data_IF_444054282998
#
_entry.id   IF_444054282998
#
_cell.length_a   1.000
_cell.length_b   1.000
_cell.length_c   1.000
_cell.angle_alpha   90.00
_cell.angle_beta   90.00
_cell.angle_gamma   90.00
#
_symmetry.space_group_name_H-M   'P 1'
#
loop_
_entity.id
_entity.type
_entity.pdbx_description
1 polymer ?
#
# COMPACT_ATOMS: atom_id res chain seq x y z
N UNK A 1 17.00 56.85 6.03
CA UNK A 1 17.41 56.78 4.53
C UNK A 1 17.19 54.81 4.39
N UNK A 2 15.82 54.64 3.83
CA UNK A 2 15.75 53.07 3.61
C UNK A 2 16.82 52.78 2.34
N UNK A 3 18.31 51.47 3.28
CA UNK A 3 19.07 51.23 2.12
C UNK A 3 18.02 50.13 1.16
N UNK A 4 17.81 50.09 0.17
CA UNK A 4 17.20 49.39 -0.65
C UNK A 4 17.81 47.68 -0.24
N UNK A 5 17.52 46.55 -0.42
CA UNK A 5 18.12 45.63 -0.14
C UNK A 5 18.67 44.86 -1.61
N UNK A 6 20.00 44.87 -1.27
CA UNK A 6 20.78 44.17 -2.69
C UNK A 6 21.17 42.78 -2.49
N UNK A 7 20.37 42.25 -3.28
CA UNK A 7 20.16 41.02 -2.98
C UNK A 7 21.60 40.13 -3.72
N UNK A 8 21.92 40.98 -4.58
CA UNK A 8 23.65 40.84 -5.51
C UNK A 8 25.02 40.89 -4.59
N UNK A 9 24.27 42.16 -3.62
CA UNK A 9 25.55 42.07 -2.98
C UNK A 9 25.85 41.32 -1.30
N UNK A 10 24.60 40.81 -1.15
CA UNK A 10 23.96 40.27 -0.17
C UNK A 10 24.76 38.76 -0.59
N UNK A 11 24.77 38.36 -1.57
CA UNK A 11 25.02 37.06 -2.32
C UNK A 11 26.27 36.71 -2.21
N UNK A 12 27.36 37.90 -2.55
CA UNK A 12 28.33 37.91 -2.78
C UNK A 12 29.09 37.84 -1.28
N UNK A 13 28.62 38.74 -0.51
CA UNK A 13 29.10 38.40 1.21
C UNK A 13 28.77 37.25 1.50
N UNK A 14 27.87 36.15 1.29
CA UNK A 14 27.52 35.03 1.91
C UNK A 14 28.44 33.98 1.24
N UNK A 15 29.02 34.56 -0.10
CA UNK A 15 30.07 33.61 -0.56
C UNK A 15 31.47 34.16 0.24
N UNK A 16 32.02 35.11 0.47
CA UNK A 16 33.03 35.83 0.85
C UNK A 16 33.81 34.96 2.77
N UNK A 17 32.15 34.38 3.50
CA UNK A 17 32.31 34.39 4.36
C UNK A 17 32.13 32.88 4.28
N UNK A 18 31.96 32.00 3.66
CA UNK A 18 32.19 30.56 2.92
C UNK A 18 30.35 29.63 3.61
N UNK A 19 29.22 30.54 3.84
CA UNK A 19 28.39 30.63 4.22
C UNK A 19 27.41 29.80 2.69
N UNK A 20 27.66 30.72 1.57
CA UNK A 20 27.50 30.06 0.35
C UNK A 20 28.68 29.57 -0.75
N UNK A 21 28.61 28.29 -0.70
CA UNK A 21 29.47 27.63 -1.67
C UNK A 21 28.80 27.22 -3.55
N UNK A 22 29.99 27.32 -4.19
CA UNK A 22 29.63 27.20 -5.42
C UNK A 22 29.18 25.97 -5.67
N UNK A 23 27.93 25.54 -6.47
CA UNK A 23 27.81 24.24 -6.70
C UNK A 23 28.70 23.27 -7.12
N UNK A 24 28.58 22.28 -6.75
CA UNK A 24 29.40 21.24 -6.80
C UNK A 24 29.62 20.64 -8.35
N UNK A 25 30.44 19.80 -8.86
CA UNK A 25 29.93 19.26 -10.05
C UNK A 25 28.47 17.79 -9.66
N UNK A 26 27.72 17.84 -11.04
CA UNK A 26 26.53 16.57 -10.86
C UNK A 26 27.52 15.64 -10.51
N UNK A 27 26.41 14.86 -9.77
CA UNK A 27 26.70 13.40 -9.25
C UNK A 27 26.01 12.22 -8.74
N UNK A 28 25.75 11.37 -8.55
CA UNK A 28 24.65 10.23 -8.47
C UNK A 28 25.24 10.01 -7.28
N UNK A 29 24.29 9.33 -6.48
CA UNK A 29 24.43 8.48 -5.38
C UNK A 29 24.31 7.37 -5.79
N UNK A 30 25.01 6.27 -5.81
CA UNK A 30 25.49 4.90 -5.86
C UNK A 30 25.09 3.90 -5.09
N UNK A 31 23.59 3.53 -4.82
CA UNK A 31 23.02 2.72 -3.86
C UNK A 31 23.41 1.39 -4.13
N UNK A 32 23.35 0.24 -3.17
CA UNK A 32 23.37 -1.20 -3.39
C UNK A 32 22.37 -1.47 -2.29
N UNK A 33 21.38 -3.17 -2.40
CA UNK A 33 20.84 -3.27 -1.88
C UNK A 33 19.44 -2.44 -1.10
N UNK A 34 19.36 -1.74 -1.98
CA UNK A 34 18.09 -0.77 -1.59
C UNK A 34 16.20 -1.56 -1.76
N UNK A 35 16.03 -1.89 -0.55
CA UNK A 35 14.17 -1.90 -1.56
C UNK A 35 13.66 -1.30 -2.25
N UNK A 36 13.14 -2.38 -2.98
CA UNK A 36 12.54 -1.34 -4.22
C UNK A 36 11.18 -0.31 -4.14
N UNK A 37 10.60 -0.48 -2.87
CA UNK A 37 9.70 0.12 -2.28
C UNK A 37 10.29 1.85 -1.74
N UNK A 38 11.88 1.73 -1.29
CA UNK A 38 12.46 2.91 -1.25
C UNK A 38 13.02 3.30 -2.82
N UNK A 39 13.84 2.19 -3.68
CA UNK A 39 14.35 2.92 -4.68
C UNK A 39 13.42 3.23 -5.85
N UNK A 40 12.82 2.93 -6.08
CA UNK A 40 11.95 2.51 -7.21
C UNK A 40 10.26 2.79 -7.33
N UNK A 41 9.69 2.21 -6.04
CA UNK A 41 8.21 2.38 -6.41
C UNK A 41 7.71 3.25 -5.46
N UNK A 42 7.15 4.18 -6.19
CA UNK A 42 6.79 5.27 -5.99
C UNK A 42 4.93 5.03 -4.88
N UNK A 43 4.96 4.77 -3.77
CA UNK A 43 3.75 4.46 -3.26
C UNK A 43 3.20 5.23 -2.07
N UNK A 44 1.90 5.13 -1.65
CA UNK A 44 2.04 5.87 -0.24
C UNK A 44 2.71 5.02 1.00
N UNK A 45 2.84 6.03 1.62
CA UNK A 45 3.08 5.47 3.04
C UNK A 45 2.12 5.70 4.19
N UNK A 46 2.16 4.72 5.28
CA UNK A 46 1.54 4.59 5.93
C UNK A 46 2.51 4.90 7.50
N UNK A 47 2.00 5.88 8.51
CA UNK A 47 2.46 6.07 9.74
C UNK A 47 1.72 5.12 11.22
N UNK A 48 1.97 4.51 11.74
CA UNK A 48 1.14 3.61 12.74
C UNK A 48 1.46 3.38 14.18
N UNK A 49 0.98 3.71 15.40
CA UNK A 49 1.35 3.76 16.64
C UNK A 49 1.56 1.84 16.86
N UNK A 50 2.65 1.90 17.26
CA UNK A 50 2.89 0.16 17.29
C UNK A 50 2.30 -0.32 18.93
N UNK A 51 2.05 0.49 19.65
CA UNK A 51 1.02 0.18 20.85
C UNK A 51 -0.15 -0.63 20.56
N UNK A 52 -0.62 -0.29 19.30
CA UNK A 52 -1.94 -0.71 18.97
C UNK A 52 -1.50 -2.21 17.90
N UNK A 53 -1.54 -3.16 18.52
CA UNK A 53 -1.55 -4.34 17.41
C UNK A 53 -2.24 -4.55 16.23
N UNK A 54 -3.32 -4.13 16.65
CA UNK A 54 -4.29 -4.30 15.62
C UNK A 54 -4.33 -3.12 14.29
N UNK A 55 -4.10 -2.40 14.79
CA UNK A 55 -3.58 -1.18 14.02
C UNK A 55 -2.14 -1.03 13.26
N UNK A 56 -1.12 -1.86 13.92
CA UNK A 56 -0.46 -2.26 13.48
C UNK A 56 -0.47 -3.10 12.23
N UNK A 57 -1.14 -4.28 12.17
CA UNK A 57 -1.28 -5.30 11.65
C UNK A 57 -2.34 -4.93 10.61
N UNK A 58 -3.17 -4.23 10.63
CA UNK A 58 -3.91 -3.39 9.73
C UNK A 58 -3.38 -2.64 8.68
N UNK A 59 -1.92 -1.46 9.12
CA UNK A 59 -1.02 -1.16 7.91
C UNK A 59 0.09 -1.88 7.58
N UNK A 60 0.12 -3.12 7.96
CA UNK A 60 1.20 -4.01 7.40
C UNK A 60 0.75 -4.80 6.28
N UNK A 61 -0.66 -4.96 6.64
CA UNK A 61 -1.72 -5.77 5.50
C UNK A 61 -1.98 -4.47 4.34
N UNK A 62 -1.91 -3.40 4.46
CA UNK A 62 -2.91 -2.23 3.73
C UNK A 62 -1.76 -2.53 2.33
N UNK A 63 -0.66 -3.13 2.34
CA UNK A 63 -0.16 -2.99 0.42
C UNK A 63 -1.01 -3.19 -0.36
N UNK A 64 -2.16 -4.11 0.05
CA UNK A 64 -2.84 -4.54 -1.08
C UNK A 64 -4.35 -3.97 -0.43
N UNK A 65 -5.46 -2.77 -0.78
CA UNK A 65 -7.01 -2.99 -0.85
C UNK A 65 -7.42 -3.17 -1.58
N UNK A 66 -8.49 -3.19 -1.24
CA UNK A 66 -9.84 -3.08 -2.10
C UNK A 66 -10.78 -1.73 -2.60
N UNK A 67 -10.51 -1.51 -3.70
CA UNK A 67 -11.11 -0.79 -3.94
C UNK A 67 -12.48 -0.84 -4.00
N UNK A 68 -13.59 -1.97 -4.03
CA UNK A 68 -14.88 -1.84 -3.92
C UNK A 68 -15.06 -1.72 -2.94
N UNK A 69 -14.01 -2.49 -1.73
CA UNK A 69 -14.71 -1.89 -0.22
C UNK A 69 -14.93 -0.25 -0.29
N UNK A 70 -13.66 0.07 -0.82
CA UNK A 70 -13.27 1.51 -0.23
C UNK A 70 -14.78 2.36 -0.71
N UNK A 71 -14.81 2.18 -1.59
CA UNK A 71 -15.81 2.70 -2.68
C UNK A 71 -17.27 2.28 -2.03
N UNK A 72 -17.69 1.34 -1.49
CA UNK A 72 -18.79 1.16 -1.48
C UNK A 72 -18.87 1.13 0.30
N UNK A 73 -18.08 1.44 0.90
CA UNK A 73 -17.58 2.14 2.34
C UNK A 73 -17.92 3.14 2.75
N UNK A 74 -17.63 3.73 1.70
CA UNK A 74 -17.72 5.42 2.11
C UNK A 74 -18.25 6.39 1.42
N UNK A 75 -18.35 7.91 1.47
CA UNK A 75 -19.38 8.68 0.67
C UNK A 75 -18.79 9.38 -0.54
N UNK A 76 -16.99 8.53 -1.39
CA UNK A 76 -17.11 8.85 -2.23
C UNK A 76 -17.51 8.90 -3.64
N UNK A 77 -18.52 8.01 -3.96
CA UNK A 77 -19.46 7.98 -4.89
C UNK A 77 -20.65 8.08 -4.96
N UNK A 78 -20.79 8.82 -3.50
CA UNK A 78 -22.21 9.51 -3.13
C UNK A 78 -22.29 8.96 -1.42
N UNK A 79 -23.10 10.16 -1.41
CA UNK A 79 -23.81 11.05 0.18
C UNK A 79 -24.95 9.37 1.08
N UNK A 80 -25.47 8.52 0.12
CA UNK A 80 -26.62 7.81 0.23
C UNK A 80 -25.78 6.75 1.51
N UNK A 81 -27.04 7.09 2.45
CA UNK A 81 -26.90 5.86 3.86
C UNK A 81 -26.48 4.48 3.51
N UNK A 82 -25.58 3.94 4.09
CA UNK A 82 -25.38 2.84 4.06
C UNK A 82 -25.89 2.09 4.40
N UNK A 83 -27.21 1.49 4.55
CA UNK A 83 -27.91 0.51 5.50
C UNK A 83 -26.93 -0.50 5.78
N UNK A 84 -27.42 -1.25 6.65
CA UNK A 84 -27.22 -2.44 7.55
C UNK A 84 -27.32 -4.06 5.94
N UNK A 85 -28.01 -3.41 5.01
CA UNK A 85 -28.07 -4.73 4.22
C UNK A 85 -27.74 -3.92 2.09
N UNK A 86 -26.68 -5.41 1.85
CA UNK A 86 -26.57 -4.69 0.78
C UNK A 86 -27.43 -4.34 -0.23
N UNK A 87 -26.77 -3.20 -0.88
CA UNK A 87 -27.87 -2.03 -2.23
C UNK A 87 -27.07 -2.61 -3.21
N UNK A 88 -27.65 -3.11 -4.06
CA UNK A 88 -27.07 -3.53 -5.28
C UNK A 88 -26.89 -2.09 -6.84
N UNK A 89 -27.63 -1.32 -6.15
CA UNK A 89 -27.98 -0.08 -6.75
C UNK A 89 -26.47 0.09 -6.84
N UNK A 90 -26.60 0.56 -5.73
CA UNK A 90 -24.72 1.31 -5.36
C UNK A 90 -23.74 0.36 -5.34
N UNK A 91 -23.82 -1.21 -5.35
CA UNK A 91 -22.68 -2.13 -5.88
C UNK A 91 -22.88 -2.17 -7.40
N UNK A 92 -23.47 -1.47 -8.02
CA UNK A 92 -23.09 -1.36 -9.14
C UNK A 92 -22.51 -0.15 -10.10
N UNK A 93 -22.98 0.95 -8.95
CA UNK A 93 -22.04 2.26 -9.35
C UNK A 93 -20.88 2.05 -9.18
N UNK A 94 -20.40 1.17 -8.01
CA UNK A 94 -19.21 0.73 -7.45
C UNK A 94 -18.18 0.00 -8.75
N UNK A 95 -19.05 -1.27 -9.37
CA UNK A 95 -18.68 -1.75 -10.79
C UNK A 95 -18.18 -0.48 -11.44
N UNK A 96 -19.20 0.03 -12.27
CA UNK A 96 -19.04 0.97 -12.90
C UNK A 96 -17.62 1.74 -12.75
N UNK A 97 -17.58 2.73 -11.30
CA UNK A 97 -16.47 3.34 -11.15
C UNK A 97 -15.07 2.50 -11.80
N UNK A 98 -15.05 1.21 -10.97
CA UNK A 98 -13.70 0.41 -11.08
C UNK A 98 -14.04 0.04 -12.62
N UNK A 99 -14.61 0.04 -13.86
CA UNK A 99 -14.19 0.04 -15.15
C UNK A 99 -13.65 0.95 -15.87
N UNK A 100 -14.40 2.29 -15.25
CA UNK A 100 -13.88 3.83 -15.66
C UNK A 100 -12.59 3.85 -15.46
N UNK A 101 -12.22 3.41 -14.30
CA UNK A 101 -10.94 3.57 -13.29
C UNK A 101 -10.13 2.64 -14.50
N UNK A 102 -10.47 1.75 -14.58
CA UNK A 102 -9.82 0.48 -15.69
C UNK A 102 -9.39 1.44 -17.26
N UNK A 103 -10.57 1.92 -17.21
CA UNK A 103 -10.41 2.75 -18.77
C UNK A 103 -9.19 3.94 -18.58
N UNK A 104 -9.26 4.56 -17.46
CA UNK A 104 -7.81 5.50 -17.46
C UNK A 104 -6.65 4.87 -17.59
N UNK A 105 -6.48 4.14 -16.63
CA UNK A 105 -5.12 3.85 -16.02
C UNK A 105 -4.74 2.17 -16.98
N UNK A 106 -5.78 1.26 -17.89
CA UNK A 106 -4.96 0.39 -18.51
C UNK A 106 -6.08 0.26 -19.48
N UNK A 107 -5.75 1.42 -20.82
CA UNK A 107 -6.72 1.62 -21.75
C UNK A 107 -7.03 0.37 -23.14
N UNK A 108 -7.86 0.01 -23.44
CA UNK A 108 -7.98 -0.99 -24.11
C UNK A 108 -7.85 -0.10 -25.71
N UNK A 109 -7.74 -0.81 -26.79
CA UNK A 109 -7.44 -0.45 -27.86
C UNK A 109 -9.13 -0.31 -28.85
N UNK A 110 -9.44 1.15 -28.88
CA UNK A 110 -10.51 1.41 -28.90
C UNK A 110 -11.57 0.40 -29.03
N UNK A 111 -11.41 0.72 -27.54
CA UNK A 111 -12.26 0.13 -26.69
C UNK A 111 -12.69 0.33 -25.47
N UNK A 112 -13.73 -0.22 -24.56
CA UNK A 112 -13.98 0.56 -23.05
C UNK A 112 -14.27 -1.36 -22.54
N UNK A 113 -13.60 -1.07 -21.05
CA UNK A 113 -13.69 -1.95 -20.32
C UNK A 113 -15.24 -2.62 -19.48
N UNK A 114 -15.78 -1.06 -20.03
CA UNK A 114 -17.53 -1.35 -19.79
C UNK A 114 -18.15 -2.21 -20.86
N UNK A 115 -17.57 -2.51 -22.35
CA UNK A 115 -18.30 -3.06 -22.93
C UNK A 115 -17.86 -4.75 -23.30
N UNK A 116 -16.40 -5.57 -22.40
CA UNK A 116 -16.38 -6.07 -22.38
C UNK A 116 -17.36 -7.15 -22.17
N UNK A 117 -17.47 -8.79 -22.71
CA UNK A 117 -18.01 -9.80 -23.14
C UNK A 117 -17.26 -10.78 -22.28
N UNK A 118 -16.02 -10.80 -22.20
CA UNK A 118 -15.09 -12.04 -21.89
C UNK A 118 -13.70 -11.70 -21.81
N UNK A 119 -13.36 -12.17 -20.74
CA UNK A 119 -12.14 -12.35 -20.12
C UNK A 119 -11.82 -13.65 -19.68
N UNK A 120 -10.33 -14.05 -20.39
CA UNK A 120 -9.81 -15.62 -20.49
C UNK A 120 -8.47 -15.39 -20.43
N UNK A 121 -7.34 -16.16 -20.01
CA UNK A 121 -6.40 -16.78 -20.18
C UNK A 121 -6.18 -18.02 -21.35
N UNK A 122 -5.58 -17.65 -21.86
CA UNK A 122 -5.02 -18.72 -23.15
C UNK A 122 -3.62 -18.78 -23.62
N UNK A 123 -3.53 -20.26 -22.95
CA UNK A 123 -1.47 -20.03 -23.61
C UNK A 123 -0.52 -19.00 -22.46
N UNK A 124 -1.10 -18.94 -21.54
CA UNK A 124 -0.90 -17.43 -20.40
C UNK A 124 -0.62 -15.95 -20.92
N UNK A 125 -1.76 -16.06 -22.15
CA UNK A 125 -1.79 -14.74 -22.57
C UNK A 125 -3.61 -14.26 -22.49
N UNK A 126 -3.16 -13.26 -21.64
CA UNK A 126 -4.77 -12.12 -21.66
C UNK A 126 -5.95 -12.24 -22.53
N UNK A 127 -7.12 -12.56 -22.93
CA UNK A 127 -7.83 -12.59 -23.93
C UNK A 127 -8.84 -12.03 -23.65
N UNK A 128 -9.25 -10.55 -24.30
CA UNK A 128 -10.33 -9.81 -23.99
C UNK A 128 -11.41 -9.77 -25.13
N UNK A 129 -12.91 -9.83 -24.85
CA UNK A 129 -13.45 -9.44 -26.40
C UNK A 129 -14.41 -8.84 -25.98
N UNK A 130 -15.13 -8.46 -27.14
CA UNK A 130 -16.43 -7.54 -27.20
C UNK A 130 -17.35 -8.21 -28.21
N UNK A 131 -18.09 -9.25 -27.75
CA UNK A 131 -18.90 -10.15 -29.04
C UNK A 131 -18.29 -11.14 -29.18
N UNK A 132 -18.07 -11.25 -30.66
CA UNK A 132 -17.20 -11.56 -31.24
C UNK A 132 -15.55 -11.22 -31.57
N UNK A 133 -15.18 -10.43 -31.34
CA UNK A 133 -13.95 -8.92 -31.75
C UNK A 133 -13.27 -9.50 -30.48
N UNK A 134 -11.96 -9.95 -30.56
CA UNK A 134 -10.70 -9.65 -30.03
C UNK A 134 -9.89 -8.63 -29.75
N UNK A 135 -9.92 -8.15 -28.44
CA UNK A 135 -9.62 -6.50 -28.23
C UNK A 135 -8.28 -6.89 -27.29
N UNK A 136 -7.34 -5.55 -26.95
CA UNK A 136 -6.39 -6.15 -26.38
C UNK A 136 -6.18 -4.47 -25.60
N UNK A 137 -4.93 -4.93 -24.58
CA UNK A 137 -4.58 -3.39 -24.07
C UNK A 137 -4.00 -2.76 -24.59
N UNK A 138 -4.05 -1.34 -24.96
CA UNK A 138 -3.08 -0.38 -25.68
C UNK A 138 -1.40 -0.99 -24.88
N UNK A 139 -0.92 -0.84 -24.01
CA UNK A 139 0.01 -1.07 -23.70
C UNK A 139 0.10 -2.48 -23.04
N UNK A 140 0.26 -3.94 -23.99
CA UNK A 140 0.28 -5.01 -23.40
C UNK A 140 1.84 -5.60 -22.59
N UNK A 141 2.64 -4.57 -22.09
CA UNK A 141 3.36 -4.86 -20.94
C UNK A 141 3.00 -4.21 -19.67
N UNK A 142 1.92 -4.19 -19.81
CA UNK A 142 0.85 -3.49 -18.24
C UNK A 142 0.54 -5.51 -17.80
N UNK A 143 0.33 -6.05 -18.92
CA UNK A 143 -0.39 -7.54 -18.25
C UNK A 143 0.78 -8.42 -17.57
N UNK A 144 0.95 -8.34 -16.41
CA UNK A 144 1.93 -9.35 -15.71
C UNK A 144 2.05 -10.57 -15.39
N UNK A 145 0.59 -10.85 -15.38
CA UNK A 145 0.26 -12.23 -14.83
C UNK A 145 -1.40 -12.63 -14.72
N UNK A 146 -1.67 -13.97 -14.02
CA UNK A 146 -2.87 -14.36 -13.64
C UNK A 146 -2.86 -15.38 -12.65
N UNK A 147 -3.80 -15.44 -11.31
CA UNK A 147 -4.47 -16.44 -10.85
C UNK A 147 -5.14 -17.24 -11.30
N UNK A 148 -5.77 -18.91 -10.77
CA UNK A 148 -5.93 -19.68 -11.04
C UNK A 148 -6.13 -20.78 -10.18
N UNK A 149 -7.52 -21.50 -10.17
CA UNK A 149 -7.40 -22.99 -9.49
C UNK A 149 -8.20 -23.69 -10.26
N UNK A 150 -8.26 -24.56 -9.26
CA UNK A 150 -9.24 -26.04 -10.32
C UNK A 150 -10.61 -25.68 -10.89
N UNK A 151 -11.25 -24.36 -10.11
CA UNK A 151 -12.48 -23.45 -10.21
C UNK A 151 -12.06 -22.77 -11.40
N UNK A 152 -11.58 -22.18 -11.92
CA UNK A 152 -10.49 -21.44 -12.85
C UNK A 152 -10.14 -20.22 -12.23
N UNK A 153 -10.54 -18.84 -13.57
CA UNK A 153 -9.57 -17.85 -13.39
C UNK A 153 -10.32 -17.20 -12.26
N UNK A 154 -9.08 -16.52 -11.29
CA UNK A 154 -9.13 -16.02 -9.69
C UNK A 154 -8.75 -14.66 -9.91
N UNK A 155 -7.75 -14.46 -10.81
CA UNK A 155 -7.13 -12.31 -10.91
C UNK A 155 -6.44 -12.49 -11.70
N UNK A 156 -6.51 -11.20 -12.54
CA UNK A 156 -5.69 -11.03 -13.63
C UNK A 156 -4.81 -9.59 -13.04
N UNK A 157 -3.44 -10.00 -12.80
CA UNK A 157 -2.56 -8.35 -12.54
C UNK A 157 -2.02 -7.68 -13.80
N UNK A 158 -2.44 -6.55 -13.71
CA UNK A 158 -1.78 -5.55 -14.12
C UNK A 158 -0.81 -4.67 -13.21
N UNK A 159 -0.14 -3.99 -13.75
CA UNK A 159 1.17 -2.91 -13.70
C UNK A 159 0.56 -1.33 -14.22
N UNK A 160 1.29 -0.43 -13.63
CA UNK A 160 0.91 0.69 -13.98
C UNK A 160 1.85 1.31 -13.03
N UNK A 161 2.78 2.53 -13.69
CA UNK A 161 3.66 2.81 -12.96
C UNK A 161 4.41 2.25 -11.80
N UNK A 162 4.57 1.27 -11.91
CA UNK A 162 5.34 0.24 -10.81
C UNK A 162 4.71 -0.74 -9.93
N UNK A 163 3.22 0.23 -9.64
CA UNK A 163 2.06 0.01 -8.95
C UNK A 163 1.13 -1.38 -9.53
N UNK A 164 0.81 -2.53 -8.96
CA UNK A 164 -0.14 -3.39 -9.34
C UNK A 164 -1.61 -3.27 -8.84
N UNK A 165 -2.39 -3.63 -9.81
CA UNK A 165 -3.78 -3.77 -9.93
C UNK A 165 -3.94 -5.37 -10.07
N UNK A 166 -4.69 -6.06 -9.35
CA UNK A 166 -5.67 -7.77 -9.18
C UNK A 166 -6.84 -7.24 -9.63
N UNK A 167 -7.31 -7.56 -10.84
CA UNK A 167 -8.84 -7.55 -11.01
C UNK A 167 -9.48 -9.12 -10.95
N UNK A 168 -9.97 -8.97 -9.57
CA UNK A 168 -10.85 -10.01 -9.26
C UNK A 168 -11.74 -10.67 -10.16
N UNK A 169 -11.63 -12.00 -10.65
CA UNK A 169 -12.76 -12.46 -10.98
C UNK A 169 -13.60 -13.67 -10.30
N UNK A 170 -14.33 -13.40 -10.05
CA UNK A 170 -15.61 -14.12 -9.15
C UNK A 170 -17.27 -14.27 -9.91
N UNK A 171 -17.61 -14.65 -10.66
CA UNK A 171 -18.93 -14.86 -11.06
C UNK A 171 -20.15 -15.39 -10.03
N UNK A 172 -19.33 -15.65 -9.37
CA UNK A 172 -20.53 -16.14 -8.00
C UNK A 172 -20.20 -15.18 -6.92
N UNK A 173 -19.76 -14.35 -6.87
CA UNK A 173 -20.31 -12.72 -5.65
C UNK A 173 -21.29 -12.36 -5.97
N UNK A 174 -22.27 -12.09 -4.93
CA UNK A 174 -23.34 -11.58 -5.08
C UNK A 174 -23.78 -10.23 -5.85
N UNK A 175 -22.48 -9.49 -5.42
CA UNK A 175 -22.67 -7.97 -6.35
C UNK A 175 -22.03 -8.35 -7.76
N UNK A 176 -21.20 -9.63 -8.10
CA UNK A 176 -20.69 -9.41 -9.33
C UNK A 176 -21.85 -11.13 -11.02
N UNK A 177 -22.63 -11.53 -10.26
CA UNK A 177 -23.65 -12.09 -10.43
C UNK A 177 -24.02 -11.76 -12.00
N UNK A 178 -24.00 -10.47 -12.53
CA UNK A 178 -24.46 -9.96 -13.58
C UNK A 178 -23.49 -9.19 -14.03
N UNK A 179 -22.00 -9.63 -14.23
CA UNK A 179 -21.12 -8.89 -14.52
C UNK A 179 -20.25 -10.02 -15.88
N UNK A 180 -20.17 -9.96 -16.46
CA UNK A 180 -20.08 -10.52 -17.81
C UNK A 180 -19.05 -11.01 -17.69
N UNK A 181 -17.60 -10.28 -17.03
CA UNK A 181 -16.56 -10.95 -17.11
C UNK A 181 -16.78 -11.25 -15.70
N UNK A 182 -17.70 -11.31 -14.24
CA UNK A 182 -16.95 -11.82 -13.30
C UNK A 182 -16.32 -10.94 -12.72
N UNK A 183 -15.81 -9.51 -12.83
CA UNK A 183 -15.56 -8.56 -12.26
C UNK A 183 -15.86 -8.35 -10.86
N UNK A 184 -15.43 -8.67 -9.65
CA UNK A 184 -15.84 -8.81 -8.63
C UNK A 184 -15.04 -7.41 -7.60
N UNK A 185 -13.95 -7.14 -7.85
CA UNK A 185 -13.08 -6.29 -7.16
C UNK A 185 -12.12 -5.96 -7.96
N UNK A 186 -11.18 -4.48 -7.51
CA UNK A 186 -9.71 -4.16 -8.15
C UNK A 186 -9.31 -4.47 -6.56
N UNK A 187 -8.19 -5.51 -6.58
CA UNK A 187 -7.62 -5.02 -5.55
C UNK A 187 -6.43 -4.13 -5.62
N UNK A 188 -6.15 -3.19 -5.00
CA UNK A 188 -4.83 -2.48 -5.79
C UNK A 188 -3.59 -2.79 -4.69
N UNK A 189 -2.61 -2.59 -5.22
CA UNK A 189 -0.87 -2.13 -4.11
C UNK A 189 -1.37 -0.73 -3.99
N UNK A 190 -1.63 -0.31 -2.51
CA UNK A 190 -2.21 0.63 -2.19
C UNK A 190 -1.21 1.50 -1.15
N UNK A 191 -0.66 0.63 -0.12
CA UNK A 191 0.76 1.44 0.67
C UNK A 191 1.81 0.10 0.68
N UNK A 192 2.58 0.78 -0.23
CA UNK A 192 3.80 0.08 -0.29
C UNK A 192 5.12 -0.26 1.28
N UNK A 193 4.94 1.13 1.89
CA UNK A 193 5.75 0.70 3.10
C UNK A 193 5.16 1.51 4.04
N UNK A 194 4.99 1.18 5.76
CA UNK A 194 4.91 0.97 6.80
C UNK A 194 5.77 1.66 7.67
N UNK A 195 5.62 3.05 8.48
CA UNK A 195 6.45 3.70 9.54
C UNK A 195 5.46 2.94 10.27
N UNK A 196 6.33 1.95 11.35
CA UNK A 196 5.62 1.42 12.88
C UNK A 196 6.36 2.41 13.68
N UNK A 197 5.77 3.30 14.54
CA UNK A 197 5.89 4.06 15.40
C UNK A 197 6.26 3.89 16.42
N UNK A 198 7.10 4.07 17.46
CA UNK A 198 7.69 4.19 18.87
C UNK A 198 7.55 5.67 19.30
N UNK A 199 7.02 6.56 18.50
CA UNK A 199 7.54 7.95 18.82
C UNK A 199 6.06 8.56 18.96
N UNK A 200 6.29 9.56 18.21
CA UNK A 200 5.24 10.21 18.04
C UNK A 200 3.70 10.46 18.00
N UNK A 201 3.27 8.98 17.87
CA UNK A 201 1.96 8.66 17.68
C UNK A 201 1.78 7.79 18.84
N UNK A 202 2.53 7.58 19.79
CA UNK A 202 2.70 6.58 20.49
C UNK A 202 3.32 7.08 22.34
N UNK A 203 2.37 7.15 23.25
CA UNK A 203 2.27 7.68 24.30
C UNK A 203 2.38 6.61 25.60
N UNK A 204 3.65 6.23 26.09
CA UNK A 204 4.40 5.32 26.64
C UNK A 204 4.26 5.72 28.28
N UNK A 205 3.49 5.26 29.12
CA UNK A 205 3.56 6.09 30.85
C UNK A 205 4.12 5.46 31.40
N UNK A 206 4.90 4.50 31.29
CA UNK A 206 5.18 3.54 32.09
C UNK A 206 5.90 2.25 31.20
N UNK A 207 6.69 1.74 32.16
CA UNK A 207 7.77 0.07 31.64
C UNK A 207 6.55 -0.84 31.01
N UNK A 208 5.41 -0.78 31.57
CA UNK A 208 4.39 -1.59 30.80
C UNK A 208 3.79 -1.50 29.38
N UNK A 209 3.76 -0.20 28.74
CA UNK A 209 3.33 0.50 27.85
C UNK A 209 4.59 0.11 26.85
N UNK A 210 5.66 0.17 27.21
CA UNK A 210 6.95 0.50 26.41
C UNK A 210 7.11 -1.28 26.08
N UNK A 211 6.98 -2.06 26.79
CA UNK A 211 7.28 -3.44 27.21
C UNK A 211 6.30 -3.95 25.78
N UNK A 212 4.72 -3.86 25.92
CA UNK A 212 3.49 -3.91 25.04
C UNK A 212 4.09 -3.16 23.10
N UNK A 213 4.64 -2.16 23.25
CA UNK A 213 5.53 -1.39 22.15
C UNK A 213 6.34 -2.82 21.26
N UNK A 214 7.31 -3.02 22.09
CA UNK A 214 8.19 -4.18 21.81
C UNK A 214 8.00 -5.65 21.35
N UNK A 215 6.97 -6.06 22.57
CA UNK A 215 6.29 -7.02 22.02
C UNK A 215 5.73 -7.35 20.90
N UNK A 216 4.62 -6.21 20.13
CA UNK A 216 4.28 -6.10 18.85
C UNK A 216 5.23 -5.74 17.44
N UNK A 217 6.23 -4.97 18.45
CA UNK A 217 6.91 -5.10 17.11
C UNK A 217 7.81 -6.45 16.88
N UNK A 218 8.45 -7.01 18.16
CA UNK A 218 8.78 -8.71 17.45
C UNK A 218 8.10 -9.34 17.29
N UNK A 219 6.43 -9.35 17.55
CA UNK A 219 5.84 -10.30 16.88
C UNK A 219 5.47 -9.81 15.96
N UNK A 220 5.93 -8.72 14.94
CA UNK A 220 5.73 -7.90 13.58
C UNK A 220 7.33 -8.40 12.71
N UNK A 221 7.85 -8.74 13.39
CA UNK A 221 9.46 -9.32 13.03
C UNK A 221 9.28 -10.45 13.09
N UNK A 222 9.08 -11.34 13.50
CA UNK A 222 9.15 -12.88 13.70
C UNK A 222 7.80 -13.36 12.51
N UNK A 223 6.78 -12.42 12.56
CA UNK A 223 5.36 -12.70 11.07
C UNK A 223 4.71 -13.22 12.08
N UNK A 224 4.27 -13.66 13.57
CA UNK A 224 3.53 -13.85 14.45
C UNK A 224 2.67 -13.33 14.99
N UNK A 225 2.59 -12.02 14.82
CA UNK A 225 1.66 -11.11 15.40
C UNK A 225 -0.02 -11.32 15.17
N UNK A 226 -0.45 -11.50 16.24
CA UNK A 226 -1.80 -12.23 15.68
C UNK A 226 -3.07 -11.01 17.22
N UNK A 227 -4.15 -10.54 16.52
CA UNK A 227 -4.81 -10.06 17.28
C UNK A 227 -6.33 -10.98 17.45
N UNK A 228 -7.13 -10.59 18.39
CA UNK A 228 -8.46 -11.55 18.29
C UNK A 228 -9.49 -10.39 18.70
N UNK A 229 -10.14 -10.32 17.71
CA UNK A 229 -11.38 -9.23 18.13
C UNK A 229 -12.94 -9.59 17.77
N UNK A 230 -13.74 -8.83 18.18
CA UNK A 230 -15.37 -9.80 18.35
C UNK A 230 -16.17 -8.80 17.82
N UNK A 231 -16.39 -8.59 16.29
CA UNK A 231 -17.36 -7.62 15.44
C UNK A 231 -19.07 -9.16 15.13
N UNK A 232 -19.86 -8.41 15.59
CA UNK A 232 -21.48 -8.53 15.37
C UNK A 232 -21.68 -10.05 16.21
N UNK A 233 -20.98 -10.15 16.79
CA UNK A 233 -21.00 -11.52 18.04
C UNK A 233 -20.22 -13.10 16.93
N UNK A 234 -19.17 -12.45 15.87
CA UNK A 234 -18.71 -13.48 15.95
C UNK A 234 -16.85 -13.21 15.98
N UNK A 235 -16.39 -14.22 16.18
CA UNK A 235 -14.90 -14.44 17.28
C UNK A 235 -13.84 -14.22 15.13
N UNK A 236 -12.81 -12.99 14.94
CA UNK A 236 -12.24 -12.70 14.26
C UNK A 236 -11.19 -13.19 14.84
N UNK A 237 -9.77 -13.17 14.05
CA UNK A 237 -8.09 -13.83 14.30
C UNK A 237 -7.85 -12.23 13.15
N UNK A 238 -7.02 -11.42 13.49
CA UNK A 238 -5.73 -10.49 12.45
C UNK A 238 -4.66 -11.20 12.21
N UNK A 239 -4.41 -11.53 11.17
CA UNK A 239 -2.59 -12.15 11.64
C UNK A 239 -2.11 -10.92 9.73
N UNK A 240 -0.27 -11.17 10.02
CA UNK A 240 0.05 -10.80 9.00
C UNK A 240 -0.37 -11.55 7.46
N UNK A 241 -0.60 -11.20 6.33
CA UNK A 241 -1.17 -11.44 5.21
C UNK A 241 0.51 -12.13 4.66
N UNK A 242 0.30 -13.47 3.87
CA UNK A 242 1.05 -14.15 2.97
C UNK A 242 0.98 -13.53 1.93
N UNK A 243 2.44 -13.86 0.80
CA UNK A 243 2.71 -13.15 -0.33
C UNK A 243 1.68 -14.10 -1.16
N UNK A 244 1.43 -13.62 -2.60
CA UNK A 244 0.62 -13.02 -3.34
C UNK A 244 1.09 -14.13 -4.46
N UNK A 245 0.82 -15.15 -4.98
CA UNK A 245 1.34 -16.38 -6.09
C UNK A 245 0.58 -16.01 -7.58
N UNK A 246 1.59 -15.80 -8.68
CA UNK A 246 1.07 -15.61 -9.89
C UNK A 246 1.91 -16.55 -10.56
N UNK A 247 1.00 -16.65 -12.04
CA UNK A 247 1.92 -17.18 -12.87
C UNK A 247 2.26 -16.23 -14.03
N UNK A 248 2.97 -15.85 -14.66
CA UNK A 248 3.41 -14.82 -15.45
C UNK A 248 2.72 -15.09 -17.25
N UNK A 249 3.45 -13.97 -17.98
CA UNK A 249 2.94 -14.60 -19.37
C UNK A 249 3.86 -15.68 -19.81
N UNK A 250 4.85 -15.90 -19.42
CA UNK A 250 5.59 -17.25 -19.80
C UNK A 250 6.02 -18.79 -19.32
N UNK A 251 4.48 -18.62 -17.99
CA UNK A 251 4.24 -19.84 -17.36
C UNK A 251 4.50 -19.91 -16.03
N UNK A 252 6.14 -18.82 -15.97
CA UNK A 252 6.63 -19.15 -14.77
C UNK A 252 5.96 -18.60 -13.45
N UNK A 253 6.13 -19.22 -12.44
CA UNK A 253 5.08 -18.97 -11.00
C UNK A 253 6.40 -17.73 -10.30
N UNK A 254 5.72 -16.53 -9.74
CA UNK A 254 6.00 -15.65 -9.07
C UNK A 254 5.32 -15.18 -7.73
N UNK A 255 6.05 -14.73 -6.64
CA UNK A 255 5.60 -13.89 -6.12
C UNK A 255 5.71 -12.46 -6.05
N UNK A 256 4.21 -11.81 -5.39
CA UNK A 256 4.44 -10.25 -4.69
C UNK A 256 4.28 -10.40 -3.37
N UNK A 257 5.56 -9.33 -2.84
CA UNK A 257 4.52 -9.22 -0.75
C UNK A 257 2.98 -8.92 -0.81
N UNK A 258 2.76 -9.84 0.36
CA UNK A 258 1.41 -9.81 0.80
C UNK A 258 1.33 -8.14 1.86
N UNK A 259 2.54 -8.07 2.42
CA UNK A 259 2.50 -6.58 3.39
C UNK A 259 3.27 -5.64 3.11
N UNK A 260 3.03 -4.34 3.50
CA UNK A 260 3.86 -3.21 3.67
C UNK A 260 5.09 -4.08 4.05
N UNK A 261 6.37 -3.09 3.57
CA UNK A 261 7.67 -2.62 3.86
C UNK A 261 7.70 -2.25 5.00
N UNK A 262 8.05 -2.67 6.61
CA UNK A 262 8.04 -2.33 7.54
C UNK A 262 9.27 -1.67 7.67
N UNK A 263 9.03 0.10 8.31
CA UNK A 263 10.15 0.82 8.82
C UNK A 263 10.04 0.81 10.27
N UNK A 264 11.21 1.31 10.55
CA UNK A 264 11.07 1.70 12.33
C UNK A 264 11.44 2.78 12.42
N UNK A 265 10.28 3.50 13.41
CA UNK A 265 10.83 5.12 13.47
C UNK A 265 10.94 5.13 15.42
N UNK A 266 12.37 5.20 15.86
CA UNK A 266 12.62 5.00 17.33
C UNK A 266 12.56 6.39 17.66
N UNK A 267 12.61 6.91 19.37
CA UNK A 267 12.51 8.42 20.10
C UNK A 267 13.89 8.64 19.68
N UNK A 268 14.38 9.80 19.59
CA UNK A 268 15.46 10.86 19.02
C UNK A 268 16.65 10.25 20.37
N UNK A 269 17.64 10.46 19.97
CA UNK A 269 18.55 10.30 21.39
C UNK A 269 18.49 11.54 22.05
N UNK A 270 18.22 12.71 21.88
CA UNK A 270 18.47 14.06 22.81
C UNK A 270 16.95 13.46 23.86
N UNK A 271 15.85 12.54 23.60
CA UNK A 271 15.22 12.43 24.53
C UNK A 271 15.76 11.29 25.78
N UNK A 272 15.49 11.72 26.88
CA UNK A 272 16.26 10.83 27.49
C UNK A 272 14.85 10.87 28.57
N UNK A 273 15.54 9.89 29.53
CA UNK A 273 14.59 9.15 30.53
C UNK A 273 15.07 8.68 31.76
N UNK A 274 15.04 9.24 32.99
CA UNK A 274 15.48 8.51 34.48
C UNK A 274 15.24 7.30 35.03
N UNK A 275 14.42 6.26 34.63
CA UNK A 275 14.22 5.02 34.59
C UNK A 275 14.86 4.16 34.43
N UNK A 276 16.38 4.89 34.03
CA UNK A 276 17.59 3.81 33.92
C UNK A 276 18.85 5.03 33.99
N UNK A 277 19.40 4.74 34.97
CA UNK A 277 20.93 6.04 35.04
C UNK A 277 22.15 4.85 34.61
N UNK A 278 23.27 5.61 34.09
CA UNK A 278 24.78 5.24 33.84
C UNK A 278 24.80 4.95 35.44
N UNK A 279 25.97 4.44 35.58
CA UNK A 279 27.07 4.70 36.81
C UNK A 279 27.40 6.37 37.36
N UNK A 280 27.33 7.50 36.26
CA UNK A 280 27.85 8.51 36.57
C UNK A 280 26.32 9.18 37.17
N UNK A 281 25.05 8.86 37.07
CA UNK A 281 24.04 9.26 37.27
C UNK A 281 23.04 9.53 36.17
N UNK A 282 23.79 9.79 35.06
CA UNK A 282 23.29 10.31 34.10
C UNK A 282 22.44 9.73 33.22
N UNK A 283 21.16 10.19 32.83
CA UNK A 283 20.00 9.19 32.15
C UNK A 283 20.01 9.37 30.65
N UNK A 284 19.69 7.54 30.35
CA UNK A 284 19.87 7.01 29.24
C UNK A 284 19.04 7.71 28.42
N UNK A 285 19.72 7.81 26.74
CA UNK A 285 18.97 8.33 25.62
C UNK A 285 17.73 6.99 25.59
N UNK A 286 16.06 7.59 25.08
CA UNK A 286 15.34 6.37 25.03
C UNK A 286 15.51 5.97 23.55
N UNK A 287 15.78 6.48 22.74
CA UNK A 287 16.37 5.90 21.51
C UNK A 287 17.22 4.57 21.40
N UNK A 288 18.29 4.94 22.43
CA UNK A 288 19.32 3.54 22.43
C UNK A 288 18.42 2.89 23.64
N UNK A 289 17.33 3.04 24.64
CA UNK A 289 16.72 1.79 24.97
C UNK A 289 15.47 1.17 23.44
N UNK A 290 15.43 1.56 22.64
CA UNK A 290 14.17 1.39 21.93
C UNK A 290 15.07 0.52 20.80
N UNK A 291 16.58 0.59 20.81
CA UNK A 291 17.09 -0.01 19.81
C UNK A 291 17.99 -1.44 20.10
#
# INVERSE_FOLDING_TARGET
KDNEFNLAAYKKFLYSINYLKKEGKNFKIQTENVDEEISKTPGPQLVVPISNARYALNAANARWGSLYDALYGTDAIGSEKLDNRYNPVRGGKVIDYCRDFLDEIFPLKNASWKKLSELKIVKHKLILKIGKKTISLKDKKQFKGYRQDKKGLKGVLLINNGLHVELIINPYAFHANNDPIGLSDLVIESAVSTIIDHEDSVAAVDASDKVLGYRNWLGLMKGNLQVKFEKLGKKYKRVLNSDRNYISQNGKKFKLHGRALLLNRNVGHLMKNPSILLSDKSEVPEGIMDA
#
